data_IF_112788502406
#
_entry.id   IF_112788502406
#
_cell.length_a   1.000
_cell.length_b   1.000
_cell.length_c   1.000
_cell.angle_alpha   90.00
_cell.angle_beta   90.00
_cell.angle_gamma   90.00
#
_symmetry.space_group_name_H-M   'P 1'
#
loop_
_entity.id
_entity.type
_entity.pdbx_description
1 polymer ?
#
# COMPACT_ATOMS: atom_id res chain seq x y z
N UNK A 1 -30.93 33.68 19.59
CA UNK A 1 -31.54 33.85 21.18
C UNK A 1 -31.37 34.85 21.68
N UNK A 2 -29.88 34.50 21.91
CA UNK A 2 -29.75 35.87 23.56
C UNK A 2 -29.91 37.24 23.31
N UNK A 3 -29.31 37.77 21.77
CA UNK A 3 -29.84 38.97 20.91
C UNK A 3 -31.21 39.77 20.84
N UNK A 4 -31.97 38.72 20.69
CA UNK A 4 -33.58 38.89 19.86
C UNK A 4 -34.92 38.70 21.38
N UNK A 5 -33.95 37.79 22.19
CA UNK A 5 -35.35 37.78 23.85
C UNK A 5 -34.53 38.24 24.91
N UNK A 6 -33.23 38.59 25.10
CA UNK A 6 -32.38 39.03 26.57
C UNK A 6 -32.38 37.51 27.13
N UNK A 7 -32.61 36.73 27.07
CA UNK A 7 -32.86 35.45 27.88
C UNK A 7 -31.52 35.31 28.76
N UNK A 8 -31.40 34.87 29.98
CA UNK A 8 -30.03 34.43 30.73
C UNK A 8 -29.88 32.74 30.39
N UNK A 9 -28.43 32.65 30.44
CA UNK A 9 -28.07 31.31 30.42
C UNK A 9 -28.60 29.88 30.88
N UNK A 10 -29.13 30.14 32.25
CA UNK A 10 -30.34 29.09 32.22
C UNK A 10 -30.92 29.07 32.11
N UNK A 11 -32.19 29.55 31.91
CA UNK A 11 -33.46 29.79 31.07
C UNK A 11 -33.34 28.93 29.83
N UNK A 12 -32.20 29.72 29.07
CA UNK A 12 -32.04 28.55 27.60
C UNK A 12 -31.75 27.35 27.87
N UNK A 13 -30.55 26.77 29.09
CA UNK A 13 -30.40 25.51 28.77
C UNK A 13 -31.78 24.76 29.20
N UNK A 14 -32.56 25.16 30.23
CA UNK A 14 -33.90 24.45 30.66
C UNK A 14 -34.81 24.42 29.77
N UNK A 15 -34.51 25.60 28.66
CA UNK A 15 -35.62 25.37 27.22
C UNK A 15 -35.17 24.56 26.40
N UNK A 16 -33.84 24.05 26.09
CA UNK A 16 -33.11 23.19 24.82
C UNK A 16 -33.04 21.73 25.84
N UNK A 17 -32.67 21.77 27.01
CA UNK A 17 -32.74 21.04 27.53
C UNK A 17 -30.83 20.52 27.73
N UNK A 18 -30.67 21.54 27.87
CA UNK A 18 -28.65 21.30 27.69
C UNK A 18 -28.21 21.94 29.14
N UNK A 19 -27.42 21.70 29.61
CA UNK A 19 -26.32 21.76 30.53
C UNK A 19 -26.36 23.35 30.56
N UNK A 20 -26.04 24.42 31.51
CA UNK A 20 -25.57 25.90 31.41
C UNK A 20 -24.46 26.29 31.51
N UNK A 21 -23.49 25.16 31.52
CA UNK A 21 -22.00 25.43 31.19
C UNK A 21 -21.90 25.16 29.92
N UNK A 22 -22.67 24.08 29.31
CA UNK A 22 -22.78 24.41 27.66
C UNK A 22 -22.91 25.16 26.65
N UNK A 23 -24.29 25.97 27.06
CA UNK A 23 -25.06 26.94 26.47
C UNK A 23 -23.67 28.10 26.90
N UNK A 24 -23.37 28.33 27.98
CA UNK A 24 -21.98 29.72 28.10
C UNK A 24 -21.04 29.10 27.33
N UNK A 25 -20.75 27.89 26.91
CA UNK A 25 -19.42 27.58 26.31
C UNK A 25 -19.37 28.05 25.09
N UNK A 26 -20.63 27.62 24.04
CA UNK A 26 -21.19 27.97 22.81
C UNK A 26 -21.16 29.22 22.56
N UNK A 27 -21.82 29.99 23.43
CA UNK A 27 -21.90 31.44 23.63
C UNK A 27 -20.15 32.28 23.40
N UNK A 28 -19.53 31.56 24.28
CA UNK A 28 -18.48 32.15 24.81
C UNK A 28 -17.33 32.15 23.05
N UNK A 29 -17.97 30.83 22.84
CA UNK A 29 -16.69 30.68 21.57
C UNK A 29 -17.63 31.06 20.66
N UNK A 30 -18.62 31.35 20.60
CA UNK A 30 -19.66 32.29 19.04
C UNK A 30 -18.87 33.57 19.49
N UNK A 31 -18.83 34.14 20.60
CA UNK A 31 -18.14 35.61 20.35
C UNK A 31 -16.85 35.63 20.01
N UNK A 32 -16.00 34.32 20.38
CA UNK A 32 -14.92 34.74 20.20
C UNK A 32 -14.26 34.39 18.26
N UNK A 33 -15.36 33.23 18.11
CA UNK A 33 -14.83 32.82 16.68
C UNK A 33 -15.93 32.82 15.80
N UNK A 34 -17.27 33.31 15.87
CA UNK A 34 -18.74 33.82 15.11
C UNK A 34 -18.70 32.62 14.46
N UNK A 35 -19.25 32.36 13.34
CA UNK A 35 -19.88 31.30 12.41
C UNK A 35 -19.21 30.06 12.45
N UNK A 36 -17.84 30.69 12.68
CA UNK A 36 -16.59 28.97 12.16
C UNK A 36 -17.12 28.30 13.35
N UNK A 37 -17.69 28.46 14.30
CA UNK A 37 -17.53 27.66 15.42
C UNK A 37 -18.74 26.02 14.94
N UNK A 38 -19.82 26.44 13.86
CA UNK A 38 -20.63 25.73 13.63
C UNK A 38 -19.78 24.99 12.30
N UNK A 39 -18.83 25.39 11.59
CA UNK A 39 -17.85 25.08 10.64
C UNK A 39 -17.41 23.23 11.19
N UNK A 40 -17.21 22.93 12.26
CA UNK A 40 -17.07 21.64 13.12
C UNK A 40 -15.42 21.55 12.72
N UNK A 41 -14.79 21.63 14.19
CA UNK A 41 -13.87 21.25 14.47
C UNK A 41 -13.34 19.87 13.68
N UNK A 42 -12.87 19.33 12.91
CA UNK A 42 -13.03 17.93 11.96
C UNK A 42 -12.84 17.11 13.44
N UNK A 43 -13.55 16.11 14.26
CA UNK A 43 -13.06 15.37 15.08
C UNK A 43 -11.88 14.24 14.14
N UNK A 44 -10.52 14.12 14.85
CA UNK A 44 -9.90 12.92 13.78
C UNK A 44 -9.32 13.76 12.77
N UNK A 45 -8.05 12.85 12.41
CA UNK A 45 -6.75 13.92 11.62
C UNK A 45 -5.48 13.23 11.95
N UNK A 46 -4.68 13.59 11.09
CA UNK A 46 -2.73 12.98 10.94
C UNK A 46 -2.36 14.20 12.13
N UNK A 47 -2.96 14.36 13.22
CA UNK A 47 -2.23 15.00 14.36
C UNK A 47 -0.93 14.45 14.84
N UNK A 48 -0.64 13.28 14.95
CA UNK A 48 0.67 12.57 15.28
C UNK A 48 1.50 11.86 13.83
N UNK A 49 1.95 12.72 13.34
CA UNK A 49 2.33 12.26 11.46
C UNK A 49 3.99 12.19 12.17
N UNK A 50 4.80 11.12 11.70
CA UNK A 50 6.05 10.72 11.37
C UNK A 50 6.61 11.89 10.19
N UNK A 51 6.12 12.08 9.01
CA UNK A 51 6.81 12.90 8.11
C UNK A 51 5.20 13.93 7.31
N UNK A 52 5.25 14.89 6.90
CA UNK A 52 4.27 15.84 6.56
C UNK A 52 3.78 14.63 5.10
N UNK A 53 2.96 15.36 4.24
CA UNK A 53 2.46 14.55 3.58
C UNK A 53 3.81 14.77 1.97
N UNK A 54 3.91 15.68 2.20
CA UNK A 54 5.24 16.75 1.39
C UNK A 54 7.01 15.98 1.24
N UNK A 55 7.23 15.38 1.99
CA UNK A 55 7.97 14.76 3.02
C UNK A 55 7.85 13.39 2.85
N UNK A 56 6.95 12.92 2.98
CA UNK A 56 6.44 11.27 2.17
C UNK A 56 6.27 11.34 0.66
N UNK A 57 6.23 12.18 -0.10
CA UNK A 57 5.88 12.44 -1.38
C UNK A 57 7.20 12.42 -2.06
N UNK A 58 8.03 13.30 -1.46
CA UNK A 58 9.80 13.66 -1.51
C UNK A 58 10.68 12.31 -1.68
N UNK A 59 9.99 11.58 -0.34
CA UNK A 59 10.98 10.04 -0.17
C UNK A 59 10.41 9.15 -1.46
N UNK A 60 8.91 9.06 -2.01
CA UNK A 60 8.57 8.09 -3.09
C UNK A 60 9.22 8.62 -3.95
N UNK A 61 9.55 10.12 -4.80
CA UNK A 61 9.48 9.96 -5.72
C UNK A 61 11.13 9.61 -6.06
N UNK A 62 12.01 9.33 -5.40
CA UNK A 62 13.48 8.93 -5.87
C UNK A 62 12.98 7.44 -5.77
N UNK A 63 11.71 6.47 -5.71
CA UNK A 63 11.66 5.20 -5.78
C UNK A 63 10.60 5.15 -7.33
N UNK A 64 9.72 6.11 -7.46
CA UNK A 64 9.10 5.78 -8.43
C UNK A 64 10.09 5.94 -9.57
N UNK A 65 11.33 6.91 -9.91
CA UNK A 65 12.31 6.66 -10.98
C UNK A 65 12.59 5.64 -11.11
N UNK A 66 13.14 4.97 -9.99
CA UNK A 66 13.68 3.45 -10.09
C UNK A 66 12.95 2.11 -10.51
N UNK A 67 11.11 2.43 -10.57
CA UNK A 67 10.63 1.72 -10.78
C UNK A 67 9.52 1.85 -11.91
N UNK A 68 9.91 2.85 -12.94
CA UNK A 68 9.27 2.83 -14.12
C UNK A 68 10.22 2.21 -14.79
N UNK A 69 11.25 1.59 -14.54
CA UNK A 69 11.72 0.47 -15.53
C UNK A 69 11.48 -0.72 -14.77
N UNK A 70 10.05 -1.42 -14.91
CA UNK A 70 9.66 -2.65 -14.04
C UNK A 70 9.97 -3.07 -13.34
N UNK A 71 11.06 -2.51 -12.24
CA UNK A 71 11.57 -2.91 -11.14
C UNK A 71 10.36 -3.10 -10.39
N UNK A 72 9.89 -4.40 -9.31
CA UNK A 72 9.02 -4.61 -8.10
C UNK A 72 9.87 -3.57 -7.39
N UNK A 73 8.86 -2.48 -6.73
CA UNK A 73 9.46 -1.60 -5.73
C UNK A 73 9.15 -2.37 -4.59
N UNK A 74 10.42 -2.42 -3.53
CA UNK A 74 10.70 -3.30 -2.67
C UNK A 74 10.59 -3.11 -1.52
N UNK A 75 9.13 -2.76 -1.21
CA UNK A 75 8.47 -2.45 0.13
C UNK A 75 9.59 -2.41 1.57
N UNK A 76 10.51 -3.33 1.66
CA UNK A 76 11.45 -3.38 2.81
C UNK A 76 12.23 -1.55 2.40
N UNK A 77 12.88 -1.47 1.21
CA UNK A 77 13.81 -0.53 1.19
C UNK A 77 13.24 0.77 1.22
N UNK A 78 12.35 0.58 0.62
CA UNK A 78 11.76 2.31 1.23
C UNK A 78 10.95 2.13 2.64
N UNK A 79 10.85 1.04 3.87
CA UNK A 79 11.15 0.93 4.81
C UNK A 79 12.28 1.67 5.60
N UNK A 80 13.28 1.10 5.00
CA UNK A 80 14.80 1.40 5.42
C UNK A 80 15.00 3.00 5.09
N UNK A 81 14.57 3.26 4.03
CA UNK A 81 14.58 4.83 3.71
C UNK A 81 13.83 5.48 4.36
N UNK A 82 12.78 5.29 4.80
CA UNK A 82 11.96 5.69 5.90
C UNK A 82 12.13 5.73 7.42
N UNK A 83 13.09 4.61 7.54
CA UNK A 83 13.97 4.68 9.25
C UNK A 83 14.73 5.77 8.98
N UNK A 84 15.48 5.93 8.22
CA UNK A 84 16.97 6.56 7.67
C UNK A 84 16.07 8.49 8.37
N UNK A 85 15.31 8.61 7.30
CA UNK A 85 14.72 9.85 7.55
C UNK A 85 14.31 10.64 8.85
N UNK A 86 13.65 9.17 9.53
CA UNK A 86 12.99 9.62 10.83
C UNK A 86 13.39 9.19 12.06
N UNK A 87 15.11 8.84 11.99
CA UNK A 87 16.00 8.43 12.57
C UNK A 87 15.28 6.75 13.67
N UNK A 88 13.91 6.37 13.85
CA UNK A 88 13.58 5.22 14.56
C UNK A 88 12.73 4.08 13.70
N UNK A 89 13.08 3.43 13.86
CA UNK A 89 12.56 2.17 13.61
C UNK A 89 10.96 2.20 13.51
N UNK A 90 10.17 1.66 12.42
CA UNK A 90 9.19 1.57 12.22
C UNK A 90 8.54 0.37 11.59
N UNK A 91 6.87 0.02 12.18
CA UNK A 91 6.18 -0.72 11.73
C UNK A 91 6.32 -1.22 9.95
N UNK A 92 6.11 -2.24 9.41
CA UNK A 92 5.83 -2.54 8.27
C UNK A 92 3.98 -1.95 8.09
N UNK A 93 3.19 -1.69 8.72
CA UNK A 93 1.98 -1.21 8.54
C UNK A 93 2.09 0.02 8.75
N UNK A 94 2.80 0.94 9.50
CA UNK A 94 3.06 2.22 8.48
C UNK A 94 3.51 3.01 7.42
N UNK A 95 4.25 2.10 6.77
CA UNK A 95 4.31 1.83 5.66
C UNK A 95 3.69 1.92 4.71
N UNK A 96 3.04 0.53 4.69
CA UNK A 96 2.07 0.44 4.25
C UNK A 96 0.56 1.41 4.15
N UNK A 97 0.51 1.72 5.02
CA UNK A 97 -0.52 2.78 5.15
C UNK A 97 0.05 4.27 4.72
N UNK A 98 1.43 4.72 4.38
CA UNK A 98 1.58 6.07 3.71
C UNK A 98 1.74 5.33 2.61
N UNK A 99 1.89 4.72 1.56
CA UNK A 99 1.91 3.93 0.47
C UNK A 99 0.09 3.91 -0.12
N UNK A 100 -0.32 3.04 0.47
CA UNK A 100 -2.27 3.51 0.38
C UNK A 100 -2.56 5.01 0.16
N UNK A 101 -1.98 6.02 1.05
CA UNK A 101 -2.60 7.31 1.24
C UNK A 101 -1.84 7.93 -0.75
N UNK A 102 -0.76 7.39 -1.17
CA UNK A 102 0.11 8.22 -2.25
C UNK A 102 -0.43 7.26 -3.60
N UNK A 103 -1.38 6.60 -3.07
CA UNK A 103 -2.69 5.68 -4.11
C UNK A 103 -1.83 4.16 -5.18
N UNK A 104 -0.80 4.20 -4.02
CA UNK A 104 0.10 3.46 -4.40
C UNK A 104 -0.15 1.78 -4.40
N UNK A 105 -0.55 0.98 -5.74
CA UNK A 105 -1.31 -0.13 -5.96
C UNK A 105 -0.19 -1.28 -5.82
N UNK A 106 -0.44 -2.05 -4.94
CA UNK A 106 0.22 -3.80 -5.19
C UNK A 106 0.09 -4.09 -6.50
N UNK A 107 1.29 -4.45 -7.28
CA UNK A 107 1.62 -5.10 -8.71
C UNK A 107 1.89 -6.46 -8.51
N UNK A 108 0.38 -6.97 -8.64
CA UNK A 108 0.64 -9.05 -8.49
C UNK A 108 1.20 -9.18 -9.77
N UNK A 109 1.95 -9.54 -9.43
CA UNK A 109 2.27 -10.42 -11.11
C UNK A 109 1.13 -11.32 -11.57
N UNK A 110 0.90 -11.09 -13.01
CA UNK A 110 -0.85 -12.00 -13.14
C UNK A 110 -0.40 -13.32 -13.15
N UNK A 111 -1.49 -14.14 -12.84
CA UNK A 111 -1.22 -15.57 -13.23
C UNK A 111 -1.08 -16.28 -14.22
N UNK A 112 -1.13 -15.67 -14.94
CA UNK A 112 -1.15 -16.05 -16.69
C UNK A 112 -0.18 -14.73 -17.63
N UNK A 113 0.28 -15.14 -17.79
CA UNK A 113 1.65 -14.24 -19.07
C UNK A 113 0.64 -14.25 -20.47
N UNK A 114 0.69 -12.88 -20.63
CA UNK A 114 -0.20 -12.02 -21.77
C UNK A 114 0.01 -12.83 -23.17
N UNK A 115 0.96 -13.79 -23.39
CA UNK A 115 1.05 -14.18 -24.62
C UNK A 115 1.32 -15.92 -24.41
N UNK A 116 0.28 -16.73 -23.10
CA UNK A 116 0.05 -17.83 -23.13
C UNK A 116 -0.99 -17.90 -24.21
N UNK A 117 -0.60 -18.75 -25.08
CA UNK A 117 -1.29 -19.56 -26.25
C UNK A 117 -1.60 -20.60 -25.90
N UNK A 118 -2.65 -20.99 -25.55
CA UNK A 118 -3.47 -22.31 -24.61
C UNK A 118 -3.24 -23.56 -25.97
N UNK A 119 -2.95 -23.33 -27.40
CA UNK A 119 -3.09 -24.33 -28.33
C UNK A 119 -2.10 -24.51 -28.44
N UNK A 120 -0.57 -23.88 -28.35
CA UNK A 120 0.86 -24.15 -28.39
C UNK A 120 0.92 -24.81 -27.05
N UNK A 121 0.47 -24.66 -25.85
CA UNK A 121 0.51 -25.52 -24.44
C UNK A 121 0.07 -26.90 -24.82
N UNK A 122 -1.15 -26.90 -25.11
CA UNK A 122 -1.23 -28.36 -25.68
C UNK A 122 -0.83 -28.93 -26.30
N UNK A 123 -0.59 -28.30 -27.78
CA UNK A 123 0.33 -29.08 -28.77
C UNK A 123 1.94 -29.88 -27.90
N UNK A 124 2.76 -28.83 -27.23
CA UNK A 124 3.34 -29.08 -26.25
C UNK A 124 3.59 -30.43 -25.14
N UNK A 125 2.08 -30.34 -24.31
CA UNK A 125 1.87 -31.50 -23.76
C UNK A 125 1.70 -32.77 -24.56
N UNK A 126 1.33 -32.94 -25.46
CA UNK A 126 1.13 -33.90 -25.97
C UNK A 126 2.39 -34.42 -26.95
N UNK A 127 3.45 -33.38 -27.14
CA UNK A 127 4.91 -33.55 -27.60
C UNK A 127 5.82 -33.75 -26.84
N UNK A 128 6.24 -33.33 -25.34
CA UNK A 128 6.63 -33.80 -24.90
C UNK A 128 6.96 -35.12 -24.17
N UNK A 129 5.66 -35.95 -23.97
CA UNK A 129 6.04 -37.27 -23.69
C UNK A 129 6.47 -38.03 -24.46
N UNK A 130 6.92 -38.08 -25.52
CA UNK A 130 7.65 -39.02 -26.91
C UNK A 130 8.67 -38.65 -27.00
N UNK A 131 9.41 -37.36 -26.33
CA UNK A 131 10.78 -37.26 -26.73
C UNK A 131 11.58 -37.60 -25.83
N UNK A 132 11.46 -37.69 -24.80
CA UNK A 132 12.39 -38.50 -23.29
C UNK A 132 12.25 -39.88 -23.51
N UNK A 133 11.37 -40.43 -24.16
CA UNK A 133 11.39 -41.98 -24.52
C UNK A 133 12.33 -42.15 -25.53
N UNK A 134 12.42 -41.80 -26.65
CA UNK A 134 13.18 -41.86 -28.04
C UNK A 134 14.37 -41.77 -27.54
N UNK A 135 14.61 -40.54 -26.68
CA UNK A 135 16.36 -40.20 -26.38
C UNK A 135 17.24 -41.51 -25.90
N UNK A 136 16.61 -42.29 -24.78
CA UNK A 136 16.76 -43.37 -24.20
C UNK A 136 17.53 -44.71 -24.84
N UNK A 137 16.72 -44.91 -26.12
CA UNK A 137 16.87 -45.86 -26.59
C UNK A 137 18.11 -46.06 -27.98
N UNK A 138 18.56 -45.04 -28.49
CA UNK A 138 19.71 -44.99 -29.29
C UNK A 138 21.10 -44.88 -28.62
N UNK A 139 21.71 -45.30 -27.25
CA UNK A 139 22.73 -45.82 -27.06
C UNK A 139 23.19 -47.23 -26.58
N UNK A 140 22.67 -47.98 -27.30
CA UNK A 140 22.35 -49.36 -27.11
C UNK A 140 22.96 -50.33 -27.95
N UNK A 141 23.73 -49.95 -29.32
CA UNK A 141 24.25 -50.82 -30.12
C UNK A 141 25.52 -50.01 -30.80
N UNK A 142 26.61 -50.24 -30.18
CA UNK A 142 27.90 -50.25 -30.98
C UNK A 142 28.59 -51.40 -30.98
N UNK A 143 29.66 -51.82 -31.67
CA UNK A 143 29.96 -53.34 -32.13
C UNK A 143 30.88 -53.62 -30.96
N UNK A 144 31.73 -54.58 -30.66
CA UNK A 144 32.75 -55.31 -30.05
C UNK A 144 33.40 -55.44 -30.54
N UNK A 145 34.66 -54.53 -30.71
CA UNK A 145 35.62 -55.19 -31.68
C UNK A 145 36.55 -55.85 -30.29
N UNK A 146 37.02 -57.27 -30.80
CA UNK A 146 37.93 -58.12 -30.53
C UNK A 146 39.25 -57.99 -30.90
N UNK A 147 40.90 -57.61 -30.49
CA UNK A 147 41.91 -57.13 -30.71
C UNK A 147 42.43 -58.60 -29.31
N UNK A 148 43.21 -59.09 -30.70
CA UNK A 148 44.12 -60.02 -30.08
C UNK A 148 45.12 -59.67 -30.34
N UNK A 149 46.40 -59.47 -29.22
CA UNK A 149 47.65 -58.98 -29.81
C UNK A 149 48.70 -59.41 -28.44
N UNK A 150 49.51 -60.36 -28.99
CA UNK A 150 50.34 -61.31 -28.02
C UNK A 150 51.05 -60.54 -27.18
N UNK A 151 52.02 -60.97 -26.13
CA UNK A 151 53.16 -60.90 -25.25
C UNK A 151 53.33 -62.01 -24.30
#
# INVERSE_FOLDING_TARGET
MRLKKNLPAPDIADLIGWHVSSVRRVHAQYYKDGDKIFKGVSRGGRHRENLSKEEEEKLLKQFFNKAKDGGILVVNEIKLAYELEIGHKVPKSTVYRMLARHDWRKIVPYRRHPKADLDKQEAFKKTFGNSWRRSSQTNKKGPKSSFDVSG
#
